data_IF_968684522790
#
_entry.id   IF_968684522790
#
_cell.length_a   1.000
_cell.length_b   1.000
_cell.length_c   1.000
_cell.angle_alpha   90.00
_cell.angle_beta   90.00
_cell.angle_gamma   90.00
#
_symmetry.space_group_name_H-M   'P 1'
#
loop_
_entity.id
_entity.type
_entity.pdbx_description
1 polymer ?
#
# COMPACT_ATOMS: atom_id res chain seq x y z
N UNK A 1 -39.11 19.56 -1.81
CA UNK A 1 -38.28 18.63 -0.91
C UNK A 1 -37.36 18.00 -1.43
N UNK A 2 -37.13 16.65 -2.17
CA UNK A 2 -36.11 16.18 -3.25
C UNK A 2 -35.09 17.37 -4.25
N UNK A 3 -35.91 18.31 -5.10
CA UNK A 3 -35.21 19.34 -5.32
C UNK A 3 -34.47 20.33 -4.52
N UNK A 4 -34.73 20.49 -3.59
CA UNK A 4 -33.93 21.13 -2.65
C UNK A 4 -32.92 20.60 -1.97
N UNK A 5 -32.87 19.59 -1.78
CA UNK A 5 -32.11 18.72 -0.79
C UNK A 5 -30.75 18.48 -1.95
N UNK A 6 -31.04 18.08 -3.07
CA UNK A 6 -30.21 17.92 -4.71
C UNK A 6 -29.62 19.55 -4.65
N UNK A 7 -30.14 20.17 -4.75
CA UNK A 7 -30.10 21.81 -4.72
C UNK A 7 -28.73 22.17 -3.56
N UNK A 8 -29.69 21.67 -2.31
CA UNK A 8 -28.47 21.24 -1.07
C UNK A 8 -27.29 20.90 -1.38
N UNK A 9 -27.19 19.66 -1.52
CA UNK A 9 -26.48 18.80 -1.47
C UNK A 9 -25.14 19.18 -2.63
N UNK A 10 -26.03 20.14 -3.90
CA UNK A 10 -25.10 20.31 -4.73
C UNK A 10 -23.89 21.42 -4.55
N UNK A 11 -24.78 21.98 -3.71
CA UNK A 11 -23.72 23.42 -3.09
C UNK A 11 -22.73 23.26 -1.87
N UNK A 12 -23.06 21.68 -1.56
CA UNK A 12 -21.95 21.61 -0.43
C UNK A 12 -20.73 20.68 -1.24
N UNK A 13 -21.35 19.91 -2.46
CA UNK A 13 -20.42 18.86 -3.13
C UNK A 13 -19.87 20.17 -4.23
N UNK A 14 -19.92 21.14 -4.66
CA UNK A 14 -19.67 21.85 -5.45
C UNK A 14 -18.15 22.33 -4.79
N UNK A 15 -18.04 22.81 -3.41
CA UNK A 15 -17.01 23.70 -3.04
C UNK A 15 -15.61 22.56 -2.42
N UNK A 16 -16.25 21.05 -2.79
CA UNK A 16 -15.34 20.08 -2.76
C UNK A 16 -14.47 19.57 -3.70
N UNK A 17 -15.56 19.30 -4.93
CA UNK A 17 -14.86 19.65 -6.15
C UNK A 17 -13.51 20.81 -6.74
N UNK A 18 -14.35 21.40 -6.67
CA UNK A 18 -13.51 23.08 -6.61
C UNK A 18 -12.17 22.80 -5.90
N UNK A 19 -11.91 22.72 -4.72
CA UNK A 19 -11.05 22.02 -4.05
C UNK A 19 -10.14 21.15 -4.60
N UNK A 20 -10.84 20.23 -4.76
CA UNK A 20 -9.96 19.16 -5.58
C UNK A 20 -9.12 19.46 -6.96
N UNK A 21 -9.79 20.08 -7.64
CA UNK A 21 -9.69 20.60 -9.01
C UNK A 21 -8.54 21.67 -8.73
N UNK A 22 -8.58 22.65 -7.93
CA UNK A 22 -7.26 23.61 -7.52
C UNK A 22 -6.31 23.03 -7.36
N UNK A 23 -6.49 22.24 -6.22
CA UNK A 23 -5.27 21.61 -5.62
C UNK A 23 -4.80 20.45 -6.69
N UNK A 24 -5.33 19.75 -7.26
CA UNK A 24 -4.94 19.00 -8.98
C UNK A 24 -3.95 20.10 -9.45
N UNK A 25 -4.82 21.03 -9.95
CA UNK A 25 -3.98 21.92 -10.86
C UNK A 25 -2.83 22.35 -10.41
N UNK A 26 -2.65 22.86 -9.00
CA UNK A 26 -1.70 23.31 -8.62
C UNK A 26 -0.41 22.35 -8.75
N UNK A 27 -0.67 21.05 -8.17
CA UNK A 27 0.30 20.06 -8.27
C UNK A 27 0.85 19.66 -9.48
N UNK A 28 -0.31 19.73 -11.03
CA UNK A 28 0.18 19.59 -12.48
C UNK A 28 0.94 20.98 -12.73
N UNK A 29 0.43 22.17 -12.15
CA UNK A 29 1.65 23.54 -12.72
C UNK A 29 2.79 23.12 -12.33
N UNK A 30 3.23 23.10 -10.38
CA UNK A 30 4.37 22.55 -10.10
C UNK A 30 5.14 21.53 -11.03
N UNK A 31 4.46 20.67 -10.77
CA UNK A 31 5.07 19.66 -11.90
C UNK A 31 5.64 20.09 -13.44
N UNK A 32 4.63 20.64 -13.86
CA UNK A 32 5.36 21.27 -15.11
C UNK A 32 5.77 22.29 -15.05
N UNK A 33 6.38 22.95 -14.27
CA UNK A 33 7.31 24.13 -13.90
C UNK A 33 8.51 23.79 -13.86
N UNK A 34 8.51 22.25 -12.94
CA UNK A 34 9.68 21.92 -12.60
C UNK A 34 10.20 21.65 -13.76
N UNK A 35 9.54 20.58 -14.34
CA UNK A 35 9.81 20.07 -15.83
C UNK A 35 10.47 21.23 -16.83
N UNK A 36 9.55 22.33 -17.28
CA UNK A 36 10.75 23.29 -17.42
C UNK A 36 11.33 23.93 -16.93
N UNK A 37 11.61 24.43 -15.72
CA UNK A 37 12.96 25.12 -15.12
C UNK A 37 13.76 24.21 -15.26
N UNK A 38 13.53 22.65 -14.84
CA UNK A 38 14.62 22.04 -15.00
C UNK A 38 15.79 21.65 -15.85
N UNK A 39 16.72 22.13 -15.74
CA UNK A 39 17.85 21.92 -16.44
C UNK A 39 17.83 20.77 -17.29
N UNK A 40 17.62 20.35 -18.60
CA UNK A 40 17.45 19.58 -19.55
C UNK A 40 18.98 19.13 -19.76
N UNK A 41 19.45 18.10 -18.57
CA UNK A 41 20.45 17.67 -18.51
C UNK A 41 20.58 16.86 -19.31
N UNK A 42 21.73 16.69 -20.30
CA UNK A 42 21.94 15.42 -21.38
C UNK A 42 21.83 14.16 -20.52
N UNK A 43 20.79 13.56 -21.01
CA UNK A 43 20.71 12.20 -19.67
C UNK A 43 21.53 11.32 -20.86
N UNK A 44 22.84 11.57 -19.80
CA UNK A 44 24.21 10.81 -20.01
C UNK A 44 23.36 9.32 -20.11
N UNK A 45 23.92 8.40 -20.59
CA UNK A 45 23.62 6.99 -20.19
C UNK A 45 24.15 5.96 -18.70
N UNK A 46 24.67 7.18 -17.96
CA UNK A 46 24.91 6.47 -16.93
C UNK A 46 23.53 7.42 -15.88
N UNK A 47 23.06 8.30 -15.91
CA UNK A 47 21.56 8.93 -15.39
C UNK A 47 20.51 7.93 -15.78
N UNK A 48 20.45 7.08 -16.80
CA UNK A 48 19.51 6.62 -16.96
C UNK A 48 19.11 5.07 -16.81
N UNK A 49 20.45 4.53 -16.01
CA UNK A 49 20.55 3.82 -14.94
C UNK A 49 20.26 3.35 -13.71
N UNK A 50 19.28 2.34 -13.04
CA UNK A 50 19.17 2.55 -11.77
C UNK A 50 20.32 2.66 -11.04
N UNK A 51 20.16 3.68 -9.54
CA UNK A 51 21.67 3.41 -8.93
C UNK A 51 21.69 2.01 -8.37
N UNK A 52 22.80 1.84 -8.57
CA UNK A 52 23.53 0.72 -7.30
C UNK A 52 24.97 0.57 -7.47
N UNK A 53 25.33 1.93 -6.76
CA UNK A 53 26.89 2.25 -6.14
C UNK A 53 27.91 2.29 -7.30
N UNK A 54 27.84 2.34 -8.81
CA UNK A 54 28.84 1.57 -9.54
C UNK A 54 28.38 0.53 -10.29
N UNK A 55 27.62 -0.29 -9.86
CA UNK A 55 27.49 -1.72 -10.01
C UNK A 55 26.56 -1.41 -11.27
N UNK A 56 26.72 -2.37 -12.84
CA UNK A 56 25.22 -2.32 -13.53
C UNK A 56 24.20 -3.16 -13.11
N UNK A 57 23.08 -3.23 -12.62
CA UNK A 57 22.21 -3.84 -12.73
C UNK A 57 21.85 -4.89 -13.54
N UNK A 58 22.10 -6.69 -13.19
CA UNK A 58 22.53 -7.34 -13.60
C UNK A 58 21.38 -8.71 -13.29
N UNK A 59 20.21 -8.76 -14.15
CA UNK A 59 19.23 -9.44 -13.78
C UNK A 59 17.95 -8.91 -14.03
N UNK A 60 16.91 -9.36 -14.87
CA UNK A 60 15.56 -9.25 -14.45
C UNK A 60 15.01 -9.16 -13.18
N UNK A 61 14.89 -8.09 -12.63
CA UNK A 61 14.15 -7.48 -11.73
C UNK A 61 12.88 -8.65 -11.80
N UNK A 62 12.18 -8.97 -12.25
CA UNK A 62 11.30 -9.68 -12.76
C UNK A 62 11.65 -11.14 -12.10
N UNK A 63 12.75 -11.74 -11.79
CA UNK A 63 12.91 -13.12 -11.27
C UNK A 63 13.09 -12.63 -9.44
N UNK A 64 13.39 -11.79 -9.03
CA UNK A 64 12.45 -11.38 -7.63
C UNK A 64 11.12 -11.88 -7.12
N UNK A 65 11.35 -12.70 -6.33
CA UNK A 65 10.17 -13.46 -5.72
C UNK A 65 10.19 -12.25 -4.31
N UNK A 66 8.87 -11.28 -4.39
CA UNK A 66 8.91 -11.11 -3.27
C UNK A 66 7.80 -11.78 -2.40
N UNK A 67 8.56 -11.43 -1.25
CA UNK A 67 8.18 -12.20 -0.15
C UNK A 67 6.26 -12.81 -0.02
N UNK A 68 6.05 -13.72 0.05
CA UNK A 68 4.68 -13.24 0.75
C UNK A 68 4.31 -12.67 2.01
N UNK A 69 4.56 -12.33 2.88
CA UNK A 69 4.49 -11.53 3.47
C UNK A 69 3.62 -10.44 3.68
N UNK A 70 4.01 -10.09 2.52
CA UNK A 70 3.35 -8.10 2.03
C UNK A 70 1.65 -8.53 1.28
N UNK A 71 1.57 -9.66 1.10
CA UNK A 71 0.48 -9.83 0.57
C UNK A 71 -0.36 -10.17 1.96
N UNK A 72 0.08 -10.84 2.57
CA UNK A 72 -0.53 -11.40 4.16
C UNK A 72 -1.20 -10.08 4.89
N UNK A 73 -0.08 -8.65 5.01
CA UNK A 73 -0.10 -7.40 5.57
C UNK A 73 -1.59 -7.20 4.74
N UNK A 74 -1.17 -6.98 3.23
CA UNK A 74 -2.38 -6.23 2.08
C UNK A 74 -3.82 -6.68 2.86
N UNK A 75 -3.77 -8.03 2.60
CA UNK A 75 -5.61 -9.01 2.90
C UNK A 75 -6.19 -8.60 3.96
N UNK A 76 -5.19 -8.65 4.93
CA UNK A 76 -5.55 -7.78 6.94
C UNK A 76 -5.69 -6.78 6.89
N UNK A 77 -5.04 -5.67 6.08
CA UNK A 77 -5.23 -4.47 6.17
C UNK A 77 -7.04 -4.26 5.24
N UNK A 78 -7.35 -5.08 4.38
CA UNK A 78 -8.37 -4.75 3.81
C UNK A 78 -9.43 -5.17 4.53
N UNK A 79 -9.17 -6.67 5.49
CA UNK A 79 -10.25 -7.10 6.17
C UNK A 79 -10.40 -6.00 7.45
N UNK A 80 -9.52 -5.60 8.44
CA UNK A 80 -9.16 -4.99 9.23
C UNK A 80 -10.04 -3.10 8.62
N UNK A 81 -10.42 -2.64 7.46
CA UNK A 81 -11.11 -1.45 7.17
C UNK A 81 -12.06 -1.73 6.98
N UNK A 82 -12.51 -3.14 6.21
CA UNK A 82 -14.06 -3.81 6.10
C UNK A 82 -14.61 -3.53 7.50
N UNK A 83 -13.68 -4.06 8.69
CA UNK A 83 -14.14 -4.20 9.94
C UNK A 83 -14.25 -2.89 10.36
N UNK A 84 -13.90 -2.11 10.17
CA UNK A 84 -14.35 -0.49 10.70
C UNK A 84 -15.20 0.26 9.97
N UNK A 85 -15.77 -0.01 8.91
CA UNK A 85 -17.04 0.50 8.10
C UNK A 85 -18.30 -0.16 8.89
N UNK A 86 -17.89 -1.11 9.49
CA UNK A 86 -19.09 -1.42 10.20
C UNK A 86 -19.30 -1.10 11.51
N UNK A 87 -18.34 -0.60 11.95
CA UNK A 87 -18.12 -0.40 13.90
C UNK A 87 -18.71 1.00 13.16
N UNK A 88 -18.35 2.86 11.86
CA UNK A 88 -18.61 3.56 11.35
C UNK A 88 -20.28 3.34 11.55
N UNK A 89 -20.57 2.33 10.74
CA UNK A 89 -21.88 2.11 10.66
C UNK A 89 -23.34 2.23 11.58
N UNK A 90 -22.36 1.45 12.33
CA UNK A 90 -22.89 1.69 14.59
C UNK A 90 -22.97 2.59 15.08
N UNK A 91 -21.91 3.24 14.75
CA UNK A 91 -21.54 5.25 15.04
C UNK A 91 -22.28 6.09 14.93
N UNK A 92 -22.88 6.48 13.61
CA UNK A 92 -23.59 6.63 12.90
C UNK A 92 -25.15 6.28 13.43
N UNK A 93 -25.46 5.04 13.93
CA UNK A 93 -27.57 4.89 14.15
C UNK A 93 -26.89 4.70 15.63
N UNK A 94 -25.69 4.68 16.56
CA UNK A 94 -25.77 4.43 17.63
C UNK A 94 -26.86 4.39 18.21
N UNK A 95 -27.71 5.99 18.57
CA UNK A 95 -28.69 6.24 18.96
C UNK A 95 -30.89 5.92 18.68
N UNK A 96 -30.37 5.45 17.49
CA UNK A 96 -31.28 4.41 17.06
C UNK A 96 -31.08 2.35 17.68
N UNK A 97 -29.97 2.19 17.49
CA UNK A 97 -30.34 0.77 18.12
C UNK A 97 -30.15 0.54 19.36
N UNK A 98 -29.70 1.57 20.51
CA UNK A 98 -29.76 1.46 21.80
C UNK A 98 -28.34 0.64 22.49
N UNK A 99 -28.71 -0.42 23.39
CA UNK A 99 -28.17 -1.42 24.19
C UNK A 99 -27.71 -2.59 23.18
N UNK A 100 -29.02 -3.26 22.96
CA UNK A 100 -28.97 -4.26 21.83
C UNK A 100 -27.81 -4.18 20.57
N UNK A 101 -27.38 -2.76 20.04
CA UNK A 101 -26.63 -2.05 19.04
C UNK A 101 -25.09 -2.29 19.38
N UNK A 102 -25.35 -1.66 20.83
CA UNK A 102 -23.81 -1.11 21.70
C UNK A 102 -23.22 -3.31 22.19
N UNK A 103 -24.11 -3.43 22.08
CA UNK A 103 -23.54 -4.93 22.83
C UNK A 103 -23.03 -6.32 21.62
N UNK A 104 -24.10 -6.10 20.42
CA UNK A 104 -23.72 -6.77 18.78
C UNK A 104 -22.35 -5.71 18.26
N UNK A 105 -21.83 -4.75 18.39
CA UNK A 105 -20.87 -4.32 18.28
C UNK A 105 -19.38 -4.38 19.54
N UNK A 106 -20.03 -4.44 20.50
CA UNK A 106 -18.93 -5.11 21.20
C UNK A 106 -18.36 -6.45 21.51
N UNK A 107 -19.46 -7.40 20.76
CA UNK A 107 -19.05 -8.67 20.26
C UNK A 107 -18.54 -8.59 19.12
N UNK A 108 -18.61 -8.38 18.34
CA UNK A 108 -18.13 -7.98 16.90
C UNK A 108 -16.45 -7.42 17.38
N UNK A 109 -16.22 -6.55 17.74
CA UNK A 109 -14.94 -5.85 18.17
C UNK A 109 -14.04 -6.95 19.47
N UNK A 110 -14.59 -7.52 19.76
CA UNK A 110 -14.15 -9.16 20.39
C UNK A 110 -13.71 -9.52 19.92
N UNK A 111 -14.82 -9.91 18.72
CA UNK A 111 -13.98 -11.29 17.76
C UNK A 111 -12.56 -10.89 16.79
N UNK A 112 -12.87 -9.69 16.37
CA UNK A 112 -11.66 -8.52 15.91
C UNK A 112 -10.18 -8.50 16.81
N UNK A 113 -10.34 -8.26 18.35
CA UNK A 113 -9.35 -8.43 19.19
C UNK A 113 -8.91 -9.87 19.16
N UNK A 114 -9.65 -10.86 18.96
CA UNK A 114 -9.16 -12.51 19.14
C UNK A 114 -8.51 -12.68 18.10
N UNK A 115 -8.74 -12.31 16.64
CA UNK A 115 -8.32 -12.46 15.28
C UNK A 115 -6.78 -12.03 14.96
N UNK A 116 -6.76 -10.68 15.73
CA UNK A 116 -5.87 -9.59 15.87
C UNK A 116 -4.62 -10.42 16.37
N UNK A 117 -4.85 -10.66 17.81
CA UNK A 117 -3.90 -11.33 18.60
C UNK A 117 -3.16 -12.85 18.23
N UNK A 118 -4.53 -13.66 17.28
CA UNK A 118 -3.95 -14.79 16.68
C UNK A 118 -2.85 -14.30 15.88
N UNK A 119 -3.03 -13.45 14.61
CA UNK A 119 -2.33 -12.99 13.52
C UNK A 119 -1.33 -13.07 14.22
N UNK A 120 -1.21 -11.72 14.72
CA UNK A 120 0.18 -11.54 16.18
C UNK A 120 1.54 -12.69 16.45
N UNK A 121 0.58 -13.31 16.92
CA UNK A 121 0.84 -14.86 17.31
C UNK A 121 1.71 -15.67 16.66
N UNK A 122 1.09 -16.19 15.50
CA UNK A 122 1.31 -16.35 14.36
C UNK A 122 2.44 -16.24 13.46
N UNK A 123 2.97 -14.88 13.89
CA UNK A 123 4.37 -14.34 12.86
C UNK A 123 3.96 -13.99 11.92
N UNK A 124 2.55 -14.06 11.46
CA UNK A 124 2.53 -13.19 9.87
C UNK A 124 3.30 -11.98 9.65
N UNK A 125 3.22 -11.05 10.66
CA UNK A 125 4.20 -10.30 10.26
C UNK A 125 5.33 -10.02 10.63
N UNK A 126 6.35 -11.25 11.06
CA UNK A 126 7.62 -11.20 11.07
C UNK A 126 8.46 -11.36 9.79
N UNK A 127 9.15 -9.72 9.53
CA UNK A 127 10.19 -9.87 8.32
C UNK A 127 11.44 -10.52 8.89
N UNK A 128 11.79 -11.21 7.55
CA UNK A 128 13.22 -11.30 7.50
C UNK A 128 14.00 -12.07 6.38
N UNK A 129 14.98 -12.32 6.16
CA UNK A 129 15.62 -12.86 5.32
C UNK A 129 15.55 -14.19 5.80
N UNK A 130 14.98 -14.82 5.31
CA UNK A 130 14.64 -16.13 5.14
C UNK A 130 15.71 -16.55 4.40
N UNK A 131 16.83 -16.76 4.84
CA UNK A 131 18.44 -17.46 4.34
C UNK A 131 18.08 -18.55 3.31
N UNK A 132 17.82 -18.07 2.05
CA UNK A 132 17.85 -19.76 1.41
C UNK A 132 18.95 -20.78 1.46
N UNK A 133 19.09 -21.83 2.40
CA UNK A 133 20.25 -22.45 2.07
C UNK A 133 20.15 -22.97 1.11
N UNK A 134 21.52 -22.34 0.21
CA UNK A 134 22.04 -22.61 -1.02
C UNK A 134 22.93 -23.97 -0.74
N UNK A 135 22.55 -25.23 -1.26
CA UNK A 135 22.98 -26.01 -1.28
C UNK A 135 24.98 -26.13 -1.45
N UNK A 136 25.70 -26.03 -0.13
CA UNK A 136 27.16 -26.08 -0.34
C UNK A 136 27.75 -26.61 -1.59
N UNK A 137 27.67 -28.07 -1.86
CA UNK A 137 27.76 -28.87 -3.05
C UNK A 137 27.36 -28.54 -4.44
N UNK A 138 25.95 -27.76 -4.39
CA UNK A 138 25.73 -27.37 -5.66
C UNK A 138 26.43 -25.93 -6.16
N UNK A 139 27.15 -25.01 -4.83
CA UNK A 139 28.21 -24.08 -5.73
C UNK A 139 29.71 -24.66 -5.83
N UNK A 140 29.99 -25.68 -5.01
CA UNK A 140 31.21 -26.48 -5.36
C UNK A 140 31.83 -26.84 -6.73
N UNK A 141 30.23 -27.28 -7.26
CA UNK A 141 29.98 -27.94 -8.61
C UNK A 141 30.16 -27.22 -9.65
N UNK A 142 29.42 -25.74 -9.49
CA UNK A 142 29.55 -24.83 -10.30
C UNK A 142 31.03 -24.56 -11.12
N UNK A 143 30.70 -24.50 -12.36
CA UNK A 143 32.20 -24.24 -13.23
C UNK A 143 32.54 -23.09 -13.08
N UNK A 144 34.05 -22.81 -12.70
CA UNK A 144 34.88 -21.95 -12.43
C UNK A 144 34.77 -21.35 -13.58
N UNK A 145 34.86 -19.71 -13.17
CA UNK A 145 35.10 -18.96 -14.55
C UNK A 145 35.90 -18.80 -15.61
N UNK A 146 36.89 -19.56 -15.08
CA UNK A 146 38.68 -19.81 -15.65
C UNK A 146 38.33 -21.19 -16.05
N UNK A 147 37.29 -22.32 -16.07
CA UNK A 147 36.94 -23.15 -16.95
C UNK A 147 36.35 -22.99 -18.18
N UNK A 148 35.53 -21.59 -18.78
CA UNK A 148 34.62 -21.46 -19.20
C UNK A 148 35.16 -20.84 -20.97
N UNK A 149 37.00 -20.37 -20.99
CA UNK A 149 37.26 -19.98 -21.95
C UNK A 149 37.93 -21.44 -22.95
#
# INVERSE_FOLDING_TARGET
MADAVVAESATDILPFILYTLVVAALLTVTLVASWFVGAKARHGRAQDIPYESGIVPVGDAENMRFSIEFYLIAIFFVIFDLETIFIIAWAVAYDLVGWPGYIGVAFFIGILLIALVYELKTGALEWGVKSRHTDPAAYARSPKPSEVE
#
